data_IF_322479487119
#
_entry.id   IF_322479487119
#
_cell.length_a   1.000
_cell.length_b   1.000
_cell.length_c   1.000
_cell.angle_alpha   90.00
_cell.angle_beta   90.00
_cell.angle_gamma   90.00
#
_symmetry.space_group_name_H-M   'P 1'
#
loop_
_entity.id
_entity.type
_entity.pdbx_description
1 polymer ?
#
# COMPACT_ATOMS: atom_id res chain seq x y z
N UNK A 1 -21.29 21.46 8.52
CA UNK A 1 -19.44 21.68 8.05
C UNK A 1 -18.74 22.36 9.46
N UNK A 2 -17.89 21.31 10.07
CA UNK A 2 -17.35 21.93 10.90
C UNK A 2 -16.05 22.99 11.06
N UNK A 3 -16.57 24.13 11.43
CA UNK A 3 -15.42 25.20 11.82
C UNK A 3 -14.01 24.98 12.35
N UNK A 4 -13.20 25.06 11.80
CA UNK A 4 -11.66 25.20 12.54
C UNK A 4 -11.32 26.69 13.12
N UNK A 5 -10.51 26.66 13.63
CA UNK A 5 -9.40 28.10 14.38
C UNK A 5 -8.40 28.10 13.59
N UNK A 6 -7.64 29.21 13.62
CA UNK A 6 -7.07 29.57 12.94
C UNK A 6 -5.61 29.01 13.88
N UNK A 7 -5.67 29.13 15.20
CA UNK A 7 -4.86 28.47 16.43
C UNK A 7 -4.80 26.77 15.81
N UNK A 8 -5.63 26.50 15.92
CA UNK A 8 -6.01 24.59 15.44
C UNK A 8 -4.82 24.33 13.89
N UNK A 9 -5.25 25.16 13.40
CA UNK A 9 -4.25 24.78 12.13
C UNK A 9 -2.57 25.44 11.95
N UNK A 10 -2.25 26.45 12.87
CA UNK A 10 -0.81 26.71 13.27
C UNK A 10 -0.87 25.65 14.06
N UNK A 11 -1.48 24.83 15.29
CA UNK A 11 -0.89 23.56 15.83
C UNK A 11 -0.47 22.67 15.16
N UNK A 12 -0.90 22.85 13.75
CA UNK A 12 -0.91 21.39 12.42
C UNK A 12 -2.09 20.45 12.90
N UNK A 13 -3.24 20.69 13.11
CA UNK A 13 -4.47 19.42 13.20
C UNK A 13 -4.68 19.09 12.26
N UNK A 14 -4.27 19.79 10.67
CA UNK A 14 -4.33 19.25 9.53
C UNK A 14 -3.15 18.42 8.92
N UNK A 15 -2.28 18.37 9.67
CA UNK A 15 -1.08 17.33 9.26
C UNK A 15 -1.20 15.82 9.54
N UNK A 16 -1.01 15.35 8.47
CA UNK A 16 -1.18 13.49 8.05
C UNK A 16 -0.46 13.11 9.29
N UNK A 17 -1.26 12.36 10.72
CA UNK A 17 -0.80 11.41 10.73
C UNK A 17 0.05 10.35 10.83
N UNK A 18 1.26 10.03 10.80
CA UNK A 18 1.73 8.76 10.47
C UNK A 18 0.91 7.58 10.90
N UNK A 19 0.58 7.22 9.71
CA UNK A 19 -0.31 5.71 9.48
C UNK A 19 0.78 4.25 9.49
N UNK A 20 0.17 3.24 10.30
CA UNK A 20 0.95 2.09 10.48
C UNK A 20 0.49 1.58 9.07
N UNK A 21 1.24 0.55 8.78
CA UNK A 21 1.30 -0.57 7.28
C UNK A 21 2.33 -1.61 7.52
N UNK A 22 1.53 -2.05 7.00
CA UNK A 22 2.92 -4.16 7.07
C UNK A 22 2.84 -3.58 5.79
N UNK A 23 3.99 -4.01 5.08
CA UNK A 23 4.25 -4.23 3.78
C UNK A 23 4.95 -5.32 3.27
N UNK A 24 4.09 -6.20 2.53
CA UNK A 24 4.52 -7.77 1.89
C UNK A 24 5.53 -7.42 0.53
N UNK A 25 7.25 -8.04 0.94
CA UNK A 25 7.85 -8.08 -0.04
C UNK A 25 8.47 -9.52 -0.20
N UNK A 26 8.82 -9.42 -1.86
CA UNK A 26 9.55 -11.14 -1.45
C UNK A 26 10.76 -10.47 -1.87
N UNK A 27 11.31 -12.03 -0.96
CA UNK A 27 12.85 -11.75 -0.31
C UNK A 27 13.69 -12.94 -0.70
N UNK A 28 14.72 -13.14 -1.56
CA UNK A 28 15.05 -14.44 -1.59
C UNK A 28 14.09 -15.47 -2.40
N UNK A 29 12.49 -15.25 -2.83
CA UNK A 29 12.07 -16.00 -3.19
C UNK A 29 10.61 -16.58 -2.35
N UNK A 30 11.11 -16.10 -1.22
CA UNK A 30 10.17 -16.23 0.12
C UNK A 30 9.51 -14.93 0.37
N UNK A 31 7.90 -15.10 0.33
CA UNK A 31 7.71 -14.13 1.16
C UNK A 31 7.54 -13.64 2.24
N UNK A 32 8.12 -11.99 2.56
CA UNK A 32 8.16 -11.75 3.72
C UNK A 32 7.67 -10.33 3.75
N UNK A 33 7.32 -9.65 5.58
CA UNK A 33 6.86 -8.60 5.61
C UNK A 33 7.26 -8.23 6.79
N UNK A 34 7.18 -6.37 6.70
CA UNK A 34 7.69 -5.93 7.73
C UNK A 34 6.78 -4.93 7.90
N UNK A 35 6.42 -4.57 9.19
CA UNK A 35 5.99 -3.28 9.51
C UNK A 35 6.26 -2.02 9.60
N UNK A 36 5.90 -0.85 9.02
CA UNK A 36 6.44 0.61 9.32
C UNK A 36 5.19 1.67 9.29
N UNK A 37 5.90 2.81 9.43
CA UNK A 37 4.87 4.14 9.79
C UNK A 37 5.33 4.89 8.29
N UNK A 38 3.75 5.02 7.79
CA UNK A 38 3.89 5.93 6.42
C UNK A 38 3.55 7.11 6.93
N UNK A 39 3.77 8.26 6.40
CA UNK A 39 3.43 9.72 6.80
C UNK A 39 3.08 10.01 5.30
N UNK A 40 1.37 11.14 5.03
CA UNK A 40 0.80 11.13 4.04
C UNK A 40 2.02 12.53 3.64
N UNK A 41 1.80 12.56 2.54
CA UNK A 41 2.57 13.71 1.85
C UNK A 41 2.08 14.86 2.64
N UNK A 42 3.38 15.21 2.35
CA UNK A 42 3.53 17.02 3.61
C UNK A 42 4.35 17.89 2.72
N UNK A 43 4.45 18.85 3.28
CA UNK A 43 5.06 20.28 2.50
C UNK A 43 6.41 19.88 2.42
N UNK A 44 7.28 19.30 3.69
CA UNK A 44 8.12 18.05 3.20
C UNK A 44 8.51 17.11 1.80
N UNK A 45 7.59 16.65 1.76
CA UNK A 45 7.77 15.85 0.44
C UNK A 45 7.65 16.62 -0.86
N UNK A 46 6.90 17.85 -0.95
CA UNK A 46 6.90 18.79 -2.12
C UNK A 46 7.95 19.52 -2.31
N UNK A 47 8.95 20.23 -0.92
CA UNK A 47 10.29 20.34 -1.24
C UNK A 47 11.20 19.64 -1.68
N UNK A 48 11.31 18.18 -1.21
CA UNK A 48 11.61 16.78 -1.60
C UNK A 48 12.00 17.08 -3.05
N UNK A 49 10.68 17.25 -4.08
CA UNK A 49 10.70 16.91 -5.03
C UNK A 49 11.24 18.11 -5.71
N UNK A 50 10.47 19.30 -5.18
CA UNK A 50 11.20 20.61 -5.96
C UNK A 50 12.37 20.79 -5.79
N UNK A 51 13.82 20.15 -4.99
CA UNK A 51 14.73 20.10 -4.90
C UNK A 51 15.78 19.21 -5.78
N UNK A 52 15.02 18.26 -6.07
CA UNK A 52 15.34 17.12 -6.94
C UNK A 52 15.12 17.77 -8.65
N UNK A 53 14.02 18.73 -8.75
CA UNK A 53 14.10 18.84 -9.77
C UNK A 53 15.30 19.85 -10.41
N UNK A 54 15.37 20.71 -9.02
CA UNK A 54 16.28 21.84 -9.45
C UNK A 54 17.43 21.41 -9.85
N UNK A 55 18.04 19.86 -9.00
CA UNK A 55 19.45 18.80 -9.38
C UNK A 55 19.17 18.48 -10.08
N UNK A 56 17.72 18.16 -11.08
CA UNK A 56 18.00 17.45 -12.83
C UNK A 56 18.15 16.04 -11.56
N UNK A 57 17.87 15.56 -10.44
CA UNK A 57 18.07 14.30 -10.29
C UNK A 57 16.79 13.54 -9.96
N UNK A 58 16.43 12.23 -9.50
CA UNK A 58 15.56 11.59 -9.57
C UNK A 58 15.08 11.92 -7.89
N UNK A 59 13.40 12.12 -7.96
CA UNK A 59 12.90 12.69 -6.56
C UNK A 59 12.44 11.60 -5.62
N UNK A 60 12.12 10.62 -5.95
CA UNK A 60 11.29 9.20 -5.38
C UNK A 60 12.13 9.11 -4.04
N UNK A 61 13.34 8.55 -3.67
CA UNK A 61 14.20 8.19 -3.01
C UNK A 61 14.11 9.94 -1.70
N UNK A 62 14.08 10.97 -2.41
CA UNK A 62 13.57 11.85 -1.56
C UNK A 62 12.37 11.59 -0.89
N UNK A 63 11.43 11.87 -1.94
CA UNK A 63 10.34 11.56 -1.26
C UNK A 63 10.01 10.57 -0.48
N UNK A 64 10.20 9.34 -0.64
CA UNK A 64 10.45 8.31 0.62
C UNK A 64 10.73 7.90 1.74
N UNK A 65 12.25 8.93 1.75
CA UNK A 65 12.84 8.78 3.01
C UNK A 65 11.70 10.25 3.69
N UNK A 66 10.89 10.74 3.39
CA UNK A 66 10.33 11.83 3.61
C UNK A 66 9.07 11.32 4.21
N UNK A 67 8.26 10.14 3.49
CA UNK A 67 7.28 9.59 3.91
C UNK A 67 7.73 8.14 4.80
N UNK A 68 8.79 7.58 5.19
CA UNK A 68 8.67 6.62 5.98
C UNK A 68 9.24 7.10 7.00
N UNK A 69 8.56 6.86 7.62
CA UNK A 69 8.81 7.55 10.03
C UNK A 69 8.34 6.65 10.21
N UNK A 70 8.81 6.60 11.72
CA UNK A 70 8.64 6.12 13.24
C UNK A 70 6.88 6.35 13.54
N UNK A 71 7.26 5.75 14.79
CA UNK A 71 5.85 5.91 15.13
C UNK A 71 5.36 7.52 16.19
N UNK A 72 7.04 7.85 16.31
CA UNK A 72 7.05 9.32 16.17
C UNK A 72 6.46 10.42 14.97
N UNK A 73 6.62 10.10 14.41
CA UNK A 73 6.65 10.73 13.37
C UNK A 73 8.24 11.34 12.23
N UNK A 74 9.15 10.67 13.16
CA UNK A 74 10.59 11.24 12.58
C UNK A 74 10.88 10.43 11.41
N UNK A 75 11.75 10.97 10.58
CA UNK A 75 12.69 9.85 9.09
C UNK A 75 13.01 8.79 9.14
N UNK A 76 13.03 7.91 9.45
CA UNK A 76 13.65 6.38 9.28
C UNK A 76 14.64 6.52 8.80
N UNK A 77 14.55 6.72 7.33
CA UNK A 77 15.67 6.74 6.74
C UNK A 77 16.60 7.50 5.59
N UNK A 78 17.74 7.74 5.52
CA UNK A 78 17.77 9.52 4.82
C UNK A 78 17.52 8.94 3.37
N UNK A 79 17.64 10.03 2.32
CA UNK A 79 17.80 9.47 0.73
C UNK A 79 18.92 9.08 0.14
N UNK A 80 20.06 9.16 0.67
CA UNK A 80 21.29 8.62 0.34
C UNK A 80 21.62 7.07 0.62
N UNK A 81 20.65 6.19 1.88
CA UNK A 81 20.68 5.28 2.46
C UNK A 81 19.29 4.26 1.44
N UNK A 82 18.43 4.64 1.01
CA UNK A 82 17.15 4.30 0.05
C UNK A 82 17.96 3.95 -1.20
N UNK A 83 18.67 5.14 -1.84
CA UNK A 83 19.50 4.58 -2.80
C UNK A 83 20.31 4.12 -3.03
N UNK A 84 21.00 3.30 -1.74
CA UNK A 84 22.06 2.60 -1.80
C UNK A 84 21.44 1.02 -1.41
N UNK A 85 20.47 1.10 -0.31
CA UNK A 85 20.26 -0.20 0.21
C UNK A 85 19.13 -1.29 -0.55
N UNK A 86 17.79 0.05 -0.72
CA UNK A 86 16.68 -0.38 -1.62
C UNK A 86 16.47 -1.16 -2.64
N UNK A 87 16.47 -2.17 -3.27
CA UNK A 87 15.79 -3.02 -4.39
C UNK A 87 14.51 -1.87 -5.20
N UNK A 88 14.57 -2.03 -6.08
CA UNK A 88 13.52 -1.81 -6.97
C UNK A 88 11.98 -2.28 -6.35
N UNK A 89 12.46 -3.71 -6.16
CA UNK A 89 10.83 -4.24 -5.47
C UNK A 89 10.30 -3.82 -4.07
N UNK A 90 11.09 -3.48 -3.24
CA UNK A 90 10.57 -2.99 -2.11
C UNK A 90 10.52 -1.16 -2.09
N UNK A 91 11.02 -0.75 -3.20
CA UNK A 91 10.54 0.75 -3.26
C UNK A 91 9.56 0.55 -3.95
N UNK A 92 9.12 0.12 -4.54
CA UNK A 92 7.84 -0.62 -5.72
C UNK A 92 6.60 -0.75 -4.84
N UNK A 93 7.31 -1.90 -3.38
CA UNK A 93 5.93 -2.28 -2.69
C UNK A 93 5.88 -0.94 -1.52
N UNK A 94 7.00 -0.28 -0.90
CA UNK A 94 6.66 0.89 -0.44
C UNK A 94 6.02 2.09 -1.16
N UNK A 95 6.33 2.46 -1.85
CA UNK A 95 5.42 3.23 -2.97
C UNK A 95 4.05 2.85 -3.39
N UNK A 96 3.84 1.94 -3.45
CA UNK A 96 2.55 1.64 -3.46
C UNK A 96 1.58 1.80 -2.43
N UNK A 97 2.33 1.45 -1.04
CA UNK A 97 1.41 2.14 0.20
C UNK A 97 1.63 3.49 0.40
N UNK A 98 2.48 4.20 -0.38
CA UNK A 98 2.25 5.52 -0.24
C UNK A 98 1.62 5.98 -0.86
N UNK A 99 1.08 5.86 -2.12
CA UNK A 99 -0.27 5.99 -3.25
C UNK A 99 -1.04 5.84 -2.47
N UNK A 100 -1.41 4.63 -1.78
CA UNK A 100 -2.64 4.15 -1.50
C UNK A 100 -3.31 5.35 -0.07
N UNK A 101 -2.10 5.50 0.77
CA UNK A 101 -2.30 6.39 2.08
C UNK A 101 -2.72 7.53 1.46
N UNK A 102 -1.89 8.44 0.51
CA UNK A 102 -2.47 9.83 -0.09
C UNK A 102 -3.10 9.60 -1.02
N UNK A 103 -3.75 8.61 -1.76
CA UNK A 103 -4.71 8.98 -3.39
C UNK A 103 -5.92 8.28 -2.61
N UNK A 104 -5.73 7.15 -1.79
CA UNK A 104 -7.09 7.04 -1.19
C UNK A 104 -7.49 7.04 0.26
N UNK A 105 -7.28 8.63 0.67
CA UNK A 105 -7.96 9.49 1.93
C UNK A 105 -9.40 9.22 1.88
N UNK A 106 -9.88 8.39 1.32
CA UNK A 106 -11.22 7.77 1.60
C UNK A 106 -11.08 5.89 2.10
N UNK A 107 -9.97 6.10 3.59
CA UNK A 107 -10.20 4.73 4.51
C UNK A 107 -10.39 3.65 3.66
N UNK A 108 -9.40 3.24 3.11
CA UNK A 108 -9.08 1.29 3.35
C UNK A 108 -8.47 1.10 4.72
N UNK A 109 -10.28 1.63 5.55
CA UNK A 109 -10.17 0.28 6.76
C UNK A 109 -10.48 -1.13 6.05
N UNK A 110 -9.09 -1.85 5.48
CA UNK A 110 -8.71 -3.07 5.23
C UNK A 110 -9.25 -4.26 6.85
N UNK A 111 -10.66 -4.16 5.95
CA UNK A 111 -11.20 -4.80 7.25
C UNK A 111 -10.21 -6.54 6.87
N UNK A 112 -9.98 -6.82 8.40
CA UNK A 112 -9.73 -8.27 8.30
C UNK A 112 -10.60 -8.92 8.12
N UNK A 113 -10.56 -9.47 6.50
CA UNK A 113 -11.60 -10.90 6.48
C UNK A 113 -11.40 -11.63 7.47
N UNK A 114 -12.24 -11.72 8.30
CA UNK A 114 -12.07 -13.12 9.36
C UNK A 114 -12.96 -14.32 8.38
N UNK A 115 -12.26 -15.64 8.21
CA UNK A 115 -12.48 -16.39 7.62
C UNK A 115 -13.49 -17.06 7.84
N UNK A 116 -15.03 -16.72 7.53
CA UNK A 116 -16.20 -17.44 8.02
C UNK A 116 -16.11 -18.76 6.70
N UNK A 117 -15.55 -19.72 7.21
CA UNK A 117 -15.92 -21.01 6.15
C UNK A 117 -17.28 -21.49 6.21
N UNK A 118 -17.87 -20.67 5.01
CA UNK A 118 -19.10 -21.21 4.40
C UNK A 118 -18.91 -22.60 4.08
N UNK A 119 -19.30 -23.59 4.14
CA UNK A 119 -19.53 -24.98 3.48
C UNK A 119 -20.29 -24.78 2.26
N UNK A 120 -20.36 -25.20 1.12
CA UNK A 120 -20.40 -25.25 0.00
C UNK A 120 -20.46 -27.16 0.26
N UNK A 121 -21.94 -27.35 -0.50
CA UNK A 121 -22.15 -28.45 -0.82
C UNK A 121 -21.57 -29.15 -2.02
N UNK A 122 -20.89 -29.83 -1.98
CA UNK A 122 -20.53 -30.78 -3.39
C UNK A 122 -21.79 -31.44 -3.57
N UNK A 123 -22.22 -31.33 -5.01
CA UNK A 123 -22.91 -32.47 -5.45
C UNK A 123 -21.74 -33.09 -6.32
N UNK A 124 -21.60 -34.53 -5.78
CA UNK A 124 -20.79 -35.49 -6.81
C UNK A 124 -22.15 -36.66 -6.44
N UNK A 125 -22.57 -37.43 -7.47
CA UNK A 125 -22.77 -38.72 -7.71
C UNK A 125 -23.68 -38.72 -8.56
N UNK A 126 -23.25 -39.14 -9.85
CA UNK A 126 -22.83 -40.12 -10.35
C UNK A 126 -24.16 -41.52 -10.68
N UNK A 127 -24.46 -41.87 -12.37
CA UNK A 127 -24.59 -43.31 -12.29
C UNK A 127 -24.96 -43.37 -13.80
N UNK A 128 -24.89 -44.42 -14.60
CA UNK A 128 -24.62 -44.84 -15.60
C UNK A 128 -25.89 -45.09 -16.11
N UNK A 129 -26.31 -45.54 -17.93
CA UNK A 129 -26.50 -46.46 -18.55
C UNK A 129 -27.03 -46.11 -19.71
N UNK A 130 -26.14 -46.48 -20.91
CA UNK A 130 -26.27 -47.33 -22.48
C UNK A 130 -27.82 -46.92 -22.79
N UNK A 131 -28.14 -46.66 -23.75
CA UNK A 131 -28.50 -47.29 -25.11
C UNK A 131 -28.53 -46.73 -26.09
N UNK A 132 -28.04 -47.91 -27.53
CA UNK A 132 -28.15 -47.54 -28.84
C UNK A 132 -29.56 -46.30 -29.29
N UNK A 133 -29.72 -45.87 -30.22
CA UNK A 133 -29.70 -46.08 -31.72
C UNK A 133 -29.19 -45.14 -32.90
N UNK A 134 -29.21 -45.46 -34.30
CA UNK A 134 -28.73 -44.43 -34.78
C UNK A 134 -30.32 -44.27 -35.86
N UNK A 135 -30.55 -43.19 -36.54
CA UNK A 135 -31.17 -42.77 -37.87
C UNK A 135 -31.62 -41.38 -38.38
N UNK A 136 -30.97 -40.88 -39.30
CA UNK A 136 -31.72 -40.40 -40.53
C UNK A 136 -32.65 -39.14 -40.46
N UNK A 137 -32.30 -37.91 -41.53
CA UNK A 137 -33.11 -36.58 -42.04
C UNK A 137 -34.45 -36.58 -41.77
N UNK A 138 -34.42 -35.38 -41.85
CA UNK A 138 -35.57 -34.33 -42.38
C UNK A 138 -34.78 -33.34 -42.97
#
# INVERSE_FOLDING_TARGET
>A
MKKLKIDQIKSGVLIGKPVFVTIQIKHEGEDAEFDTHIKPFSYETAVANLRAMGEKKEALAGILASCICNEKGEATFTEDEIRKHFNQSLVDAIWAKVVEINVLGKTSNSAQTTNSSVKSPSLQDEQSKKRSNSQSKK
#
